data_IF_551875227303
#
_entry.id   IF_551875227303
#
_cell.length_a   1.000
_cell.length_b   1.000
_cell.length_c   1.000
_cell.angle_alpha   90.00
_cell.angle_beta   90.00
_cell.angle_gamma   90.00
#
_symmetry.space_group_name_H-M   'P 1'
#
loop_
_entity.id
_entity.type
_entity.pdbx_description
1 polymer ?
#
# COMPACT_ATOMS: atom_id res chain seq x y z
N UNK A 1 10.60 -28.12 -10.65
CA UNK A 1 9.97 -27.61 -9.02
C UNK A 1 10.42 -25.80 -8.91
N UNK A 2 9.13 -25.04 -8.73
CA UNK A 2 9.40 -24.12 -8.36
C UNK A 2 10.01 -23.47 -6.79
N UNK A 3 11.03 -22.68 -6.64
CA UNK A 3 11.51 -22.67 -5.50
C UNK A 3 10.13 -22.12 -4.29
N UNK A 4 10.09 -23.13 -3.64
CA UNK A 4 8.79 -22.79 -1.95
C UNK A 4 9.41 -21.04 -1.78
N UNK A 5 8.68 -20.49 -1.63
CA UNK A 5 8.95 -18.94 -0.78
C UNK A 5 9.93 -18.94 0.59
N UNK A 6 10.77 -18.30 0.87
CA UNK A 6 11.49 -18.48 2.10
C UNK A 6 10.75 -18.06 3.39
N UNK A 7 10.01 -18.64 3.90
CA UNK A 7 9.39 -17.78 5.07
C UNK A 7 10.37 -16.85 5.59
N UNK A 8 10.17 -15.93 5.83
CA UNK A 8 11.06 -15.12 6.79
C UNK A 8 10.87 -15.49 8.25
N UNK A 9 12.18 -15.11 8.89
CA UNK A 9 12.06 -16.02 10.18
C UNK A 9 11.51 -14.50 10.99
N UNK A 10 11.55 -13.59 10.77
CA UNK A 10 11.11 -12.83 11.27
C UNK A 10 9.37 -12.04 11.88
N UNK A 11 9.23 -12.27 12.96
CA UNK A 11 8.27 -12.42 13.57
C UNK A 11 7.48 -11.30 13.35
N UNK A 12 5.66 -10.96 13.09
CA UNK A 12 4.86 -9.80 12.65
C UNK A 12 5.00 -9.68 11.58
N UNK A 13 6.31 -9.60 10.55
CA UNK A 13 6.03 -9.36 9.63
C UNK A 13 4.72 -9.64 8.26
N UNK A 14 4.53 -10.33 8.42
CA UNK A 14 2.35 -10.75 7.84
C UNK A 14 2.18 -9.90 8.60
N UNK A 15 1.46 -9.38 9.70
CA UNK A 15 0.98 -8.80 10.08
C UNK A 15 1.14 -7.17 9.69
N UNK A 16 2.95 -7.11 9.69
CA UNK A 16 2.89 -5.80 8.84
C UNK A 16 2.32 -5.61 7.52
N UNK A 17 2.59 -6.59 6.43
CA UNK A 17 2.31 -6.93 5.20
C UNK A 17 0.82 -6.92 5.25
N UNK A 18 -0.23 -7.18 5.96
CA UNK A 18 -1.56 -6.75 6.44
C UNK A 18 -2.16 -5.59 6.81
N UNK A 19 -1.15 -4.99 7.50
CA UNK A 19 -1.27 -3.36 8.08
C UNK A 19 -1.41 -2.91 6.61
N UNK A 20 -0.46 -2.81 5.70
CA UNK A 20 0.06 -2.25 4.65
C UNK A 20 -1.43 -2.53 3.42
N UNK A 21 -1.57 -3.95 3.10
CA UNK A 21 -2.64 -4.53 2.73
C UNK A 21 -4.03 -3.26 2.91
N UNK A 22 -4.15 -3.34 4.25
CA UNK A 22 -5.28 -2.48 4.38
C UNK A 22 -5.50 -0.73 4.34
N UNK A 23 -3.88 -0.56 4.18
CA UNK A 23 -3.78 1.04 4.45
C UNK A 23 -4.19 1.08 2.38
N UNK A 24 -3.56 0.23 1.53
CA UNK A 24 -3.75 0.48 0.20
C UNK A 24 -5.48 0.35 -0.03
N UNK A 25 -5.49 -0.55 0.47
CA UNK A 25 -7.34 -0.76 -0.17
C UNK A 25 -8.41 0.39 0.39
N UNK A 26 -7.94 1.08 1.78
CA UNK A 26 -8.73 2.58 2.15
C UNK A 26 -8.50 3.71 0.97
N UNK A 27 -6.81 3.22 0.73
CA UNK A 27 -6.59 4.42 -0.23
C UNK A 27 -7.63 4.49 -1.43
N UNK A 28 -7.49 2.60 -2.03
CA UNK A 28 -8.51 2.62 -3.13
C UNK A 28 -9.99 3.05 -3.22
N UNK A 29 -10.65 2.64 -2.08
CA UNK A 29 -11.71 3.08 -1.57
C UNK A 29 -12.00 4.81 -1.80
N UNK A 30 -10.68 5.07 -1.31
CA UNK A 30 -10.84 6.57 -1.58
C UNK A 30 -11.18 7.58 -2.76
N UNK A 31 -10.01 6.19 -3.57
CA UNK A 31 -10.02 6.86 -4.92
C UNK A 31 -11.63 6.39 -5.75
N UNK A 32 -12.15 4.95 -5.48
CA UNK A 32 -13.78 5.19 -6.17
C UNK A 32 -14.56 5.95 -5.42
N UNK A 33 -14.61 6.69 -4.03
CA UNK A 33 -15.32 7.50 -3.99
C UNK A 33 -15.46 8.90 -4.78
N UNK A 34 -13.60 9.38 -5.11
CA UNK A 34 -13.84 10.43 -5.69
C UNK A 34 -13.99 9.97 -7.31
N UNK A 35 -14.04 9.35 -7.80
CA UNK A 35 -15.02 8.85 -8.75
C UNK A 35 -13.54 9.01 -10.07
N UNK A 36 -12.33 8.60 -9.27
CA UNK A 36 -10.91 8.71 -10.24
C UNK A 36 -10.87 7.18 -10.73
N UNK A 37 -10.49 7.37 -11.94
CA UNK A 37 -9.74 5.91 -12.76
C UNK A 37 -8.11 5.73 -12.46
N UNK A 38 -7.89 4.79 -12.37
CA UNK A 38 -6.05 4.30 -11.92
C UNK A 38 -5.39 5.44 -13.19
N UNK A 39 -5.78 5.38 -14.43
CA UNK A 39 -5.37 6.12 -15.12
C UNK A 39 -5.06 7.31 -14.67
N UNK A 40 -6.19 8.10 -14.32
CA UNK A 40 -6.33 9.90 -14.19
C UNK A 40 -5.12 10.11 -12.58
N UNK A 41 -4.85 8.73 -11.37
CA UNK A 41 -4.41 8.66 -10.37
C UNK A 41 -2.84 8.45 -11.01
N UNK A 42 -2.60 7.71 -11.87
CA UNK A 42 -1.47 7.49 -12.37
C UNK A 42 -0.69 8.61 -12.64
N UNK A 43 -1.95 9.61 -13.70
CA UNK A 43 -1.15 10.66 -14.17
C UNK A 43 -1.31 11.59 -13.24
N UNK A 44 -1.64 11.94 -12.31
CA UNK A 44 -1.32 12.98 -10.97
C UNK A 44 -0.13 12.16 -10.21
N UNK A 45 0.13 11.27 -10.43
CA UNK A 45 1.68 10.20 -9.74
C UNK A 45 2.45 10.73 -10.20
N UNK A 46 2.36 11.22 -12.00
CA UNK A 46 3.97 10.64 -12.61
C UNK A 46 4.29 9.32 -12.96
N UNK A 47 3.45 8.29 -13.38
CA UNK A 47 3.50 7.05 -13.10
C UNK A 47 2.35 6.20 -14.13
N UNK A 48 2.71 5.00 -14.67
CA UNK A 48 2.26 4.38 -15.15
C UNK A 48 0.79 3.56 -14.63
N UNK A 49 -0.28 3.48 -15.35
CA UNK A 49 -1.69 2.96 -14.65
C UNK A 49 -1.52 1.34 -14.40
N UNK A 50 -0.32 0.62 -15.38
CA UNK A 50 -0.26 -0.10 -14.71
C UNK A 50 0.68 -0.63 -13.23
N UNK A 51 1.12 0.25 -12.92
CA UNK A 51 2.26 0.55 -11.59
C UNK A 51 1.15 0.62 -10.49
N UNK A 52 0.06 1.73 -11.05
CA UNK A 52 -0.98 1.84 -10.25
C UNK A 52 -1.73 0.39 -9.75
N UNK A 53 -2.37 0.03 -10.91
CA UNK A 53 -3.71 -1.47 -10.81
C UNK A 53 -2.25 -2.69 -9.72
N UNK A 54 -1.07 -2.42 -9.87
CA UNK A 54 -0.29 -3.14 -9.27
C UNK A 54 -0.12 -2.74 -7.37
N UNK A 55 0.01 -1.68 -7.61
CA UNK A 55 -0.45 -1.05 -6.17
C UNK A 55 -1.69 -1.64 -5.36
N UNK A 56 -2.36 -1.57 -6.49
CA UNK A 56 -3.78 -1.64 -6.09
C UNK A 56 -3.79 -2.88 -5.33
N UNK A 57 -3.60 -4.09 -6.44
CA UNK A 57 -3.66 -5.36 -5.85
C UNK A 57 -2.54 -5.91 -4.89
N UNK A 58 -2.19 -5.01 -4.52
CA UNK A 58 -0.81 -5.61 -3.04
C UNK A 58 0.00 -6.22 -3.52
N UNK A 59 0.27 -7.09 -4.99
CA UNK A 59 1.69 -7.50 -5.91
C UNK A 59 2.88 -6.76 -5.44
N UNK A 60 2.72 -5.57 -4.95
CA UNK A 60 3.89 -4.83 -4.71
C UNK A 60 4.04 -4.74 -3.09
N UNK A 61 5.43 -4.64 -2.92
CA UNK A 61 5.89 -4.25 -1.36
C UNK A 61 5.72 -2.99 -1.56
N UNK A 62 4.96 -1.71 -1.38
CA UNK A 62 4.98 -0.43 -1.37
C UNK A 62 5.19 0.22 -0.50
N UNK A 63 6.81 0.77 -1.38
CA UNK A 63 7.11 1.95 -0.07
C UNK A 63 6.25 3.18 0.65
N UNK A 64 6.58 3.77 1.33
CA UNK A 64 5.93 4.83 2.12
C UNK A 64 5.56 5.72 1.55
N UNK A 65 7.07 6.04 0.06
CA UNK A 65 6.46 7.10 -0.36
C UNK A 65 6.13 6.89 -1.68
N UNK A 66 5.52 5.58 -1.77
CA UNK A 66 4.91 5.07 -3.04
C UNK A 66 3.33 6.06 -2.29
N UNK A 67 2.93 4.94 -1.36
CA UNK A 67 1.75 5.13 -0.50
C UNK A 67 1.37 7.25 -0.07
N UNK A 68 2.42 7.49 0.28
CA UNK A 68 1.96 8.95 0.30
C UNK A 68 1.81 9.87 -0.97
N UNK A 69 2.65 9.61 -2.21
CA UNK A 69 2.39 9.77 -3.58
C UNK A 69 0.58 9.58 -3.75
N UNK A 70 0.48 8.76 -3.57
CA UNK A 70 -1.18 8.28 -3.58
C UNK A 70 -2.05 8.63 -3.17
N UNK A 71 -2.31 9.22 -1.85
CA UNK A 71 -2.83 9.86 -1.16
C UNK A 71 -2.90 11.30 -1.83
N UNK A 72 -1.57 11.63 -1.75
CA UNK A 72 -1.36 13.32 -2.25
C UNK A 72 -2.14 13.18 -3.55
N UNK A 73 -2.25 12.49 -4.59
CA UNK A 73 -3.28 12.45 -5.87
C UNK A 73 -3.98 12.23 -5.90
N UNK A 74 -4.64 11.67 -4.70
CA UNK A 74 -6.74 11.80 -3.72
C UNK A 74 -6.65 12.87 -3.11
N UNK A 75 -5.52 13.92 -2.95
CA UNK A 75 -6.29 15.09 -2.27
C UNK A 75 -6.21 14.67 -0.78
N UNK A 76 -5.50 13.94 -0.51
CA UNK A 76 -5.24 13.16 1.14
C UNK A 76 -3.88 13.26 1.54
N UNK A 77 -3.04 13.19 2.98
CA UNK A 77 -2.46 12.67 3.49
C UNK A 77 -2.26 11.31 4.42
N UNK A 78 -1.36 10.99 4.60
CA UNK A 78 -0.93 9.73 5.48
C UNK A 78 -0.17 9.93 6.32
N UNK A 79 -0.63 10.03 7.52
CA UNK A 79 -0.05 10.43 8.93
C UNK A 79 0.84 8.99 9.18
N UNK A 80 2.07 9.43 10.07
CA UNK A 80 3.08 8.28 10.85
C UNK A 80 2.72 8.31 12.40
N UNK A 81 2.54 7.09 12.94
CA UNK A 81 2.66 6.88 14.48
C UNK A 81 3.38 5.68 14.79
N UNK A 82 4.26 6.25 15.28
CA UNK A 82 4.77 4.92 16.02
C UNK A 82 4.32 4.53 17.57
N UNK A 83 4.20 2.95 17.69
CA UNK A 83 3.43 2.82 19.00
C UNK A 83 4.31 1.12 19.15
N UNK A 84 4.43 1.19 20.75
CA UNK A 84 5.06 0.00 21.61
C UNK A 84 4.25 -1.13 20.71
N UNK A 85 5.29 -2.30 20.16
CA UNK A 85 4.92 -3.46 19.44
C UNK A 85 4.42 -4.15 20.73
N UNK A 86 3.13 -4.48 21.35
CA UNK A 86 2.90 -4.85 21.79
C UNK A 86 4.03 -6.51 22.61
N UNK A 87 4.58 -6.23 23.71
CA UNK A 87 5.20 -7.06 24.50
C UNK A 87 4.26 -8.27 24.88
N UNK A 88 4.34 -9.55 24.37
CA UNK A 88 3.65 -10.63 24.10
C UNK A 88 3.74 -10.54 25.75
N UNK A 89 2.81 -10.62 26.60
CA UNK A 89 2.33 -11.82 27.97
C UNK A 89 2.12 -12.68 28.04
#
# INVERSE_FOLDING_TARGET
MPPSPRRSRFPGLEALADQRRGLIEELVQVRRQSDLSQTEVAARMGTSQSAVARLESGDLDARLSTLERYAAALGRTVDWQVRPSEEPS
#
